data_IF_166203548537
#
_entry.id   IF_166203548537
#
_cell.length_a   1.000
_cell.length_b   1.000
_cell.length_c   1.000
_cell.angle_alpha   90.00
_cell.angle_beta   90.00
_cell.angle_gamma   90.00
#
_symmetry.space_group_name_H-M   'P 1'
#
loop_
_entity.id
_entity.type
_entity.pdbx_description
1 polymer ?
#
# COMPACT_ATOMS: atom_id res chain seq x y z
N UNK A 1 3.56 -4.51 -12.66
CA UNK A 1 2.77 -3.45 -12.56
C UNK A 1 3.09 -2.51 -12.93
N UNK A 2 2.26 -1.88 -13.70
CA UNK A 2 2.21 -0.62 -14.50
C UNK A 2 1.39 0.27 -14.22
N UNK A 3 1.47 1.48 -13.13
CA UNK A 3 0.65 2.42 -13.16
C UNK A 3 0.05 3.24 -13.96
N UNK A 4 -1.37 3.70 -14.33
CA UNK A 4 -2.26 4.16 -15.08
C UNK A 4 -2.77 5.80 -14.88
N UNK A 5 -3.39 5.45 -13.50
CA UNK A 5 -3.68 6.86 -13.00
C UNK A 5 -3.87 6.84 -11.47
N UNK A 6 -3.71 7.62 -10.60
CA UNK A 6 -3.89 7.98 -9.18
C UNK A 6 -4.66 8.98 -9.07
N UNK A 7 -5.84 8.39 -8.21
CA UNK A 7 -7.14 9.81 -7.90
C UNK A 7 -6.84 10.04 -6.20
N UNK A 8 -7.03 11.18 -6.00
CA UNK A 8 -6.84 11.53 -4.56
C UNK A 8 -8.01 12.18 -4.17
N UNK A 9 -9.06 11.74 -2.98
CA UNK A 9 -10.44 13.03 -3.24
C UNK A 9 -10.26 13.01 -1.33
N UNK A 10 -10.12 14.16 -1.08
CA UNK A 10 -9.98 14.89 0.30
C UNK A 10 -9.01 14.33 1.24
N UNK A 11 -7.57 13.84 0.62
CA UNK A 11 -6.58 13.22 1.17
C UNK A 11 -5.72 14.28 1.48
N UNK A 12 -4.89 14.26 2.66
CA UNK A 12 -4.04 15.30 3.28
C UNK A 12 -4.37 17.01 2.30
N UNK A 13 -3.20 17.07 1.30
CA UNK A 13 -3.15 18.31 0.75
C UNK A 13 -4.02 18.40 -0.74
N UNK A 14 -4.57 17.07 -0.71
CA UNK A 14 -5.51 17.25 -1.87
C UNK A 14 -6.55 17.46 -1.69
N UNK A 15 -7.30 18.49 -1.90
CA UNK A 15 -9.08 18.86 -2.39
C UNK A 15 -9.64 18.41 -2.80
N UNK A 16 -11.27 18.35 -2.78
CA UNK A 16 -11.74 17.53 -3.57
C UNK A 16 -11.02 15.99 -4.61
N UNK A 17 -11.53 15.84 -5.56
CA UNK A 17 -11.39 15.08 -6.73
C UNK A 17 -9.82 15.82 -7.26
N UNK A 18 -9.00 15.34 -6.96
CA UNK A 18 -7.45 15.16 -7.65
C UNK A 18 -7.36 13.96 -8.57
N UNK A 19 -6.76 14.37 -9.93
CA UNK A 19 -6.39 13.23 -11.02
C UNK A 19 -4.74 13.56 -11.38
N UNK A 20 -3.98 12.27 -11.44
CA UNK A 20 -2.51 12.21 -11.70
C UNK A 20 -3.05 11.19 -12.77
N UNK A 21 -2.25 11.91 -13.91
CA UNK A 21 -2.02 11.05 -14.99
C UNK A 21 -0.80 10.16 -15.20
N UNK A 22 -0.37 8.77 -14.66
CA UNK A 22 0.91 7.91 -15.05
C UNK A 22 1.27 7.44 -15.92
N UNK A 23 0.25 7.22 -16.96
CA UNK A 23 0.72 6.59 -18.49
C UNK A 23 2.17 7.00 -18.76
N UNK A 24 2.69 5.82 -19.34
CA UNK A 24 3.50 5.55 -19.55
C UNK A 24 3.77 4.92 -21.29
N UNK A 25 4.41 5.45 -22.48
CA UNK A 25 4.44 4.85 -23.45
C UNK A 25 5.48 4.05 -23.83
N UNK A 26 6.00 3.36 -24.60
CA UNK A 26 7.38 2.83 -25.30
C UNK A 26 8.70 4.16 -25.58
N UNK A 27 8.10 5.05 -25.14
CA UNK A 27 8.94 6.53 -26.26
C UNK A 27 8.81 7.45 -24.58
N UNK A 28 8.48 7.45 -23.83
CA UNK A 28 7.95 8.24 -22.52
C UNK A 28 7.56 7.49 -21.16
N UNK A 29 8.69 7.10 -21.02
CA UNK A 29 8.55 6.30 -19.48
C UNK A 29 8.77 5.97 -18.53
N UNK A 30 9.39 7.98 -18.10
CA UNK A 30 8.90 8.11 -17.11
C UNK A 30 8.22 9.43 -16.55
N UNK A 31 7.96 9.34 -15.21
CA UNK A 31 6.74 10.47 -15.19
C UNK A 31 7.55 11.69 -13.97
N UNK A 32 7.41 12.84 -14.30
CA UNK A 32 8.05 13.49 -13.26
C UNK A 32 7.13 14.45 -12.57
N UNK A 33 6.99 14.22 -11.05
CA UNK A 33 6.17 15.31 -10.37
C UNK A 33 6.87 16.66 -10.10
N UNK A 34 6.70 17.43 -10.56
CA UNK A 34 7.13 18.77 -9.94
C UNK A 34 6.50 18.90 -9.19
N UNK A 35 6.83 19.94 -7.90
CA UNK A 35 6.50 20.95 -7.57
C UNK A 35 7.34 21.24 -5.96
N UNK A 36 6.81 22.20 -5.08
CA UNK A 36 7.90 23.33 -3.94
C UNK A 36 7.53 22.06 -3.04
N UNK A 37 8.56 22.48 -2.25
CA UNK A 37 8.71 21.65 -0.84
C UNK A 37 7.06 21.73 -0.13
N UNK A 38 6.22 21.09 0.33
CA UNK A 38 5.06 21.14 1.15
C UNK A 38 4.03 20.51 0.49
N UNK A 39 4.61 20.77 -0.74
CA UNK A 39 3.02 20.80 -2.05
C UNK A 39 2.49 19.39 -2.06
N UNK A 40 2.92 18.72 -1.22
CA UNK A 40 1.94 17.15 -1.15
C UNK A 40 3.18 15.98 -1.98
N UNK A 41 3.99 16.37 -2.32
CA UNK A 41 5.22 15.18 -2.97
C UNK A 41 5.45 14.17 -2.31
N UNK A 42 5.48 14.08 -0.79
CA UNK A 42 5.33 13.50 0.02
C UNK A 42 3.90 12.60 0.39
N UNK A 43 2.73 13.14 0.46
CA UNK A 43 1.56 12.63 0.33
C UNK A 43 1.01 12.19 -0.99
N UNK A 44 1.56 12.74 -2.37
CA UNK A 44 1.26 11.27 -2.91
C UNK A 44 2.21 9.92 -2.73
N UNK A 45 3.26 10.28 -2.59
CA UNK A 45 4.08 9.11 -2.39
C UNK A 45 3.89 8.12 -0.98
N UNK A 46 3.14 8.38 0.12
CA UNK A 46 1.94 8.24 1.06
C UNK A 46 1.16 7.50 0.41
N UNK A 47 0.38 8.11 -1.40
CA UNK A 47 -0.87 7.81 -1.28
C UNK A 47 -0.80 6.38 -1.96
N UNK A 48 0.19 5.68 -2.51
CA UNK A 48 0.71 4.79 -3.10
C UNK A 48 0.52 3.78 -2.71
N UNK A 49 1.54 4.04 -1.18
CA UNK A 49 1.61 2.92 0.06
C UNK A 49 0.07 2.84 0.35
N UNK A 50 -0.41 3.72 1.10
CA UNK A 50 -2.15 3.86 1.15
C UNK A 50 -2.92 3.01 0.32
N UNK A 51 -2.73 3.31 -0.74
CA UNK A 51 -4.15 2.48 -1.38
C UNK A 51 -3.66 0.73 -1.39
N UNK A 52 -2.15 1.14 -1.52
CA UNK A 52 -2.17 -1.03 -1.73
C UNK A 52 -1.69 -1.98 -0.55
N UNK A 53 -1.62 -0.72 0.38
CA UNK A 53 -1.35 -1.88 2.06
C UNK A 53 -1.91 -1.08 2.78
N UNK A 54 -2.41 -0.05 2.54
CA UNK A 54 -3.64 0.66 4.40
C UNK A 54 -2.61 1.30 4.70
N UNK A 55 -1.14 1.88 4.69
CA UNK A 55 -0.58 2.63 5.43
C UNK A 55 0.21 3.64 4.82
N UNK A 56 0.41 4.69 5.68
CA UNK A 56 0.80 5.64 5.16
C UNK A 56 2.24 5.63 5.89
N UNK A 57 3.09 6.43 4.45
CA UNK A 57 4.22 6.52 5.09
C UNK A 57 4.53 7.59 6.40
N UNK A 58 5.68 7.56 7.11
CA UNK A 58 5.87 8.64 8.20
C UNK A 58 6.61 9.80 7.97
N UNK A 59 6.17 11.01 7.64
CA UNK A 59 5.28 11.43 9.27
C UNK A 59 3.57 11.23 9.36
N UNK A 60 2.96 10.79 8.26
CA UNK A 60 1.77 11.16 7.90
C UNK A 60 1.32 10.21 8.43
N UNK A 61 -0.12 10.80 9.20
CA UNK A 61 -0.84 10.14 10.71
C UNK A 61 -2.40 9.96 9.83
N UNK A 62 -3.41 9.04 10.03
CA UNK A 62 -4.36 8.60 9.72
C UNK A 62 -5.43 9.82 10.00
N UNK A 63 -5.47 10.25 11.38
CA UNK A 63 -6.02 11.13 12.12
C UNK A 63 -6.26 12.45 11.47
N UNK A 64 -5.28 12.59 10.65
CA UNK A 64 -4.90 13.98 9.89
C UNK A 64 -5.04 13.89 8.24
N UNK A 65 -5.49 12.72 7.73
CA UNK A 65 -5.96 11.82 6.55
C UNK A 65 -6.90 12.88 5.56
N UNK A 66 -8.19 13.35 6.78
CA UNK A 66 -8.97 14.39 5.58
C UNK A 66 -8.19 15.70 5.81
N UNK A 67 -8.63 16.23 4.36
CA UNK A 67 -8.11 17.38 3.70
C UNK A 67 -8.84 18.73 5.35
N UNK A 68 -7.79 19.64 5.32
CA UNK A 68 -8.28 20.68 6.29
C UNK A 68 -9.13 21.81 6.05
N UNK A 69 -10.15 21.67 4.49
CA UNK A 69 -10.86 22.89 3.76
C UNK A 69 -12.45 22.36 3.91
N UNK A 70 -12.14 20.65 3.52
CA UNK A 70 -13.07 19.57 3.16
C UNK A 70 -13.74 19.64 5.46
N UNK A 71 -12.46 19.19 6.12
CA UNK A 71 -12.74 19.18 7.59
C UNK A 71 -14.23 20.64 7.81
N UNK A 72 -13.23 21.75 7.28
CA UNK A 72 -13.82 23.13 7.82
C UNK A 72 -15.58 23.21 7.38
N UNK A 73 -15.45 22.86 5.91
CA UNK A 73 -16.92 22.85 5.09
C UNK A 73 -18.04 21.73 5.75
N UNK A 74 -17.42 20.55 6.35
CA UNK A 74 -18.42 19.56 6.51
C UNK A 74 -19.30 19.71 7.57
N UNK A 75 -20.72 20.14 7.24
CA UNK A 75 -21.83 20.31 8.28
C UNK A 75 -22.08 19.08 9.43
N UNK A 76 -22.46 19.74 10.50
CA UNK A 76 -22.64 19.17 11.90
C UNK A 76 -24.01 17.36 11.22
N UNK A 77 -22.80 16.56 12.04
CA UNK A 77 -24.25 15.28 11.68
C UNK A 77 -23.52 14.28 10.12
N UNK A 78 -22.93 15.59 9.36
CA UNK A 78 -22.70 15.21 7.95
C UNK A 78 -21.13 14.07 7.98
N UNK A 79 -21.35 13.42 7.17
CA UNK A 79 -19.75 12.14 6.79
C UNK A 79 -19.79 12.27 5.68
N UNK A 80 -17.99 12.02 5.12
CA UNK A 80 -17.14 12.36 4.15
C UNK A 80 -16.49 10.86 4.44
N UNK A 81 -15.66 10.92 3.02
CA UNK A 81 -14.39 10.08 2.84
C UNK A 81 -13.42 10.80 2.31
N UNK A 82 -12.23 10.36 2.90
CA UNK A 82 -10.94 10.58 2.17
C UNK A 82 -10.77 9.08 1.50
N UNK A 83 -10.46 9.62 0.32
CA UNK A 83 -9.90 8.04 -0.09
C UNK A 83 -8.81 7.86 -1.57
N UNK A 84 -7.84 7.21 -1.64
CA UNK A 84 -7.08 7.17 -2.71
C UNK A 84 -7.60 5.84 -3.56
N UNK A 85 -7.28 6.48 -4.97
CA UNK A 85 -7.65 5.03 -5.95
C UNK A 85 -6.62 4.89 -7.28
N UNK A 86 -6.03 3.91 -7.19
CA UNK A 86 -4.84 3.39 -8.17
C UNK A 86 -5.92 1.98 -9.19
N UNK A 87 -5.70 3.15 -10.48
CA UNK A 87 -5.96 2.09 -11.75
C UNK A 87 -4.26 1.60 -12.44
N UNK A 88 -3.90 0.62 -12.71
CA UNK A 88 -2.84 0.09 -13.10
C UNK A 88 -2.86 -1.44 -13.88
N UNK A 89 -2.15 -1.44 -14.58
CA UNK A 89 -2.33 -2.79 -14.90
C UNK A 89 -1.13 -4.14 -14.79
N UNK A 90 -1.59 -5.26 -14.53
CA UNK A 90 -0.51 -6.06 -14.31
C UNK A 90 -1.01 -7.17 -15.29
N UNK A 91 0.27 -7.89 -15.80
CA UNK A 91 0.07 -9.11 -16.74
C UNK A 91 -1.45 -8.59 -17.78
N UNK A 92 -1.00 -7.95 -18.43
CA UNK A 92 -2.01 -6.81 -19.62
C UNK A 92 -3.49 -7.33 -18.98
N UNK A 93 -3.83 -7.26 -17.79
CA UNK A 93 -4.74 -7.41 -16.99
C UNK A 93 -5.29 -5.68 -16.29
N UNK A 94 -6.25 -5.22 -16.39
CA UNK A 94 -6.62 -3.75 -15.82
C UNK A 94 -7.36 -3.64 -15.13
N UNK A 95 -6.54 -2.91 -13.63
CA UNK A 95 -7.35 -3.28 -12.41
C UNK A 95 -7.62 -1.59 -11.64
N UNK A 96 -8.33 -1.48 -10.66
CA UNK A 96 -8.87 -0.28 -9.58
C UNK A 96 -9.12 -0.98 -8.65
N UNK A 97 -7.86 -0.15 -7.67
CA UNK A 97 -7.90 -0.57 -6.34
C UNK A 97 -8.41 0.75 -5.86
N UNK A 98 -9.05 0.99 -4.97
CA UNK A 98 -9.95 2.12 -3.97
C UNK A 98 -9.68 1.72 -2.34
N UNK A 99 -8.93 2.35 -1.77
CA UNK A 99 -8.77 2.65 -0.34
C UNK A 99 -9.48 4.05 0.52
N UNK A 100 -10.07 3.99 1.12
CA UNK A 100 -10.61 5.13 2.11
C UNK A 100 -10.74 4.90 3.30
N UNK A 101 -11.05 6.09 3.94
CA UNK A 101 -12.01 6.41 5.60
C UNK A 101 -12.95 7.14 5.36
N UNK A 102 -13.67 6.39 6.13
CA UNK A 102 -15.01 7.23 6.80
C UNK A 102 -14.81 8.32 8.23
N UNK A 103 -15.06 9.66 7.92
CA UNK A 103 -15.68 10.53 9.04
C UNK A 103 -16.48 11.13 9.23
N UNK A 104 -17.11 11.88 10.26
CA UNK A 104 -18.08 12.22 10.16
C UNK A 104 -17.80 13.85 11.24
N UNK A 105 -18.87 14.21 11.12
CA UNK A 105 -18.62 15.71 11.70
C UNK A 105 -19.73 15.49 13.18
N UNK A 106 -19.10 15.11 14.15
CA UNK A 106 -20.53 15.15 15.19
C UNK A 106 -20.73 16.54 16.08
N UNK A 107 -22.09 16.35 16.86
CA UNK A 107 -22.71 17.48 17.05
C UNK A 107 -21.96 18.87 17.70
N UNK A 108 -21.07 18.22 18.11
CA UNK A 108 -19.80 19.30 19.24
C UNK A 108 -18.86 19.92 17.95
N UNK A 109 -18.72 19.34 16.66
CA UNK A 109 -18.35 19.61 15.60
C UNK A 109 -16.95 19.48 15.55
N UNK A 110 -16.50 17.89 16.27
CA UNK A 110 -15.11 17.79 15.96
C UNK A 110 -15.62 16.21 15.12
N UNK A 111 -14.65 16.31 14.15
CA UNK A 111 -14.21 15.58 13.47
C UNK A 111 -13.82 13.77 14.36
N UNK A 112 -14.42 13.09 13.84
CA UNK A 112 -14.55 11.67 13.94
C UNK A 112 -14.20 10.62 13.05
N UNK A 113 -13.28 9.47 13.18
CA UNK A 113 -13.57 8.84 12.10
C UNK A 113 -14.33 7.47 12.49
N UNK A 114 -14.88 7.28 11.31
CA UNK A 114 -16.27 5.81 11.60
C UNK A 114 -15.43 4.49 11.73
N UNK A 115 -14.16 4.07 11.18
CA UNK A 115 -13.63 2.79 10.83
C UNK A 115 -12.35 3.36 11.71
N UNK A 116 -11.90 2.07 12.48
CA UNK A 116 -10.36 1.82 13.03
C UNK A 116 -9.37 1.13 11.76
N UNK A 117 -10.21 0.49 11.18
CA UNK A 117 -9.05 0.20 10.00
C UNK A 117 -9.18 0.86 8.09
N UNK A 118 -8.18 1.68 7.29
CA UNK A 118 -8.79 1.80 6.17
C UNK A 118 -9.84 0.24 5.50
N UNK A 119 -11.04 0.81 5.09
CA UNK A 119 -11.94 -0.02 3.72
C UNK A 119 -10.84 0.45 2.54
N UNK A 120 -11.53 -1.12 1.71
CA UNK A 120 -11.02 -1.27 0.51
C UNK A 120 -11.64 -2.06 -0.04
N UNK A 121 -11.55 -1.97 -1.72
CA UNK A 121 -12.57 -2.31 -2.63
C UNK A 121 -11.42 -2.40 -3.74
N UNK A 122 -11.24 -3.44 -4.71
CA UNK A 122 -10.24 -3.59 -5.77
C UNK A 122 -11.30 -4.38 -7.05
N UNK A 123 -11.63 -4.17 -8.08
CA UNK A 123 -12.43 -4.51 -9.04
C UNK A 123 -11.08 -4.90 -10.22
N UNK A 124 -11.34 -5.83 -11.12
CA UNK A 124 -10.45 -6.22 -12.40
C UNK A 124 -11.81 -6.14 -13.45
N UNK A 125 -11.21 -5.17 -14.74
CA UNK A 125 -11.58 -4.58 -15.55
C UNK A 125 -11.28 -5.52 -17.24
N UNK A 126 -12.37 -6.02 -17.37
CA UNK A 126 -12.36 -6.70 -18.65
C UNK A 126 -12.15 -6.30 -19.74
N UNK A 127 -11.80 -7.15 -20.51
CA UNK A 127 -11.66 -6.69 -22.05
C UNK A 127 -13.09 -5.81 -22.94
N UNK A 128 -14.23 -6.58 -22.58
CA UNK A 128 -15.73 -5.93 -22.61
C UNK A 128 -16.17 -4.80 -21.80
N UNK A 129 -15.26 -4.39 -20.83
CA UNK A 129 -15.44 -2.90 -19.98
C UNK A 129 -16.41 -3.82 -19.01
N UNK A 130 -16.38 -4.66 -18.61
CA UNK A 130 -16.81 -5.17 -17.22
C UNK A 130 -16.44 -5.14 -16.51
N UNK A 131 -16.68 -4.64 -15.24
CA UNK A 131 -15.87 -4.45 -13.36
C UNK A 131 -16.41 -5.51 -12.77
N UNK A 132 -15.21 -6.43 -12.34
CA UNK A 132 -15.92 -7.77 -11.76
C UNK A 132 -15.16 -7.02 -10.69
N UNK A 133 -15.53 -7.24 -9.43
CA UNK A 133 -15.24 -6.86 -7.30
C UNK A 133 -14.30 -8.32 -7.61
N UNK A 134 -13.02 -8.10 -6.71
CA UNK A 134 -12.40 -9.32 -6.24
C UNK A 134 -12.63 -9.54 -4.69
N UNK A 135 -11.72 -10.32 -4.09
CA UNK A 135 -11.71 -10.87 -3.27
C UNK A 135 -9.91 -10.01 -2.65
N UNK A 136 -10.02 -9.17 -1.83
CA UNK A 136 -9.00 -8.69 -1.51
C UNK A 136 -7.84 -9.01 -1.08
N UNK A 137 -8.05 -10.43 -0.32
CA UNK A 137 -6.95 -10.85 0.67
C UNK A 137 -6.18 -12.03 -0.68
N UNK A 138 -7.43 -12.48 -1.83
CA UNK A 138 -6.74 -12.84 -2.75
C UNK A 138 -5.55 -12.57 -3.77
N UNK A 139 -6.28 -11.07 -4.06
CA UNK A 139 -5.63 -10.21 -4.70
C UNK A 139 -4.32 -9.95 -4.19
N UNK A 140 -4.22 -9.01 -2.93
CA UNK A 140 -2.89 -8.63 -1.90
C UNK A 140 -2.01 -9.79 -2.09
N UNK A 141 -2.06 -11.15 -1.56
CA UNK A 141 -0.97 -11.75 -2.11
C UNK A 141 -0.69 -12.75 -3.39
N UNK A 142 -1.60 -12.35 -4.27
CA UNK A 142 -0.99 -12.84 -5.44
C UNK A 142 -0.37 -11.80 -6.46
N UNK A 143 -1.51 -10.75 -6.49
CA UNK A 143 -0.62 -9.59 -7.16
C UNK A 143 -0.23 -8.53 -6.92
N UNK A 144 -0.09 -7.88 -5.93
CA UNK A 144 0.06 -7.01 -5.23
C UNK A 144 1.97 -7.24 -4.99
N UNK A 145 2.81 -6.31 -5.24
CA UNK A 145 4.05 -6.37 -4.40
C UNK A 145 4.24 -7.03 -2.96
N UNK A 146 4.61 -7.53 -2.42
CA UNK A 146 4.78 -7.81 -1.14
C UNK A 146 5.46 -6.87 -0.14
N UNK A 147 4.62 -6.29 0.77
CA UNK A 147 4.23 -5.48 1.53
C UNK A 147 5.82 -5.38 2.17
N UNK A 148 6.84 -5.97 2.44
CA UNK A 148 8.20 -5.86 2.84
C UNK A 148 8.69 -4.95 1.45
N UNK A 149 8.40 -5.34 0.81
CA UNK A 149 9.05 -4.72 -0.71
C UNK A 149 8.80 -3.73 -1.08
N UNK A 150 7.58 -2.78 -0.35
CA UNK A 150 7.30 -1.54 -0.68
C UNK A 150 7.91 -0.31 -0.41
N UNK A 151 9.04 -0.35 0.50
CA UNK A 151 9.95 -0.09 0.82
C UNK A 151 11.52 0.66 -0.08
N UNK A 152 11.34 -0.48 -1.24
CA UNK A 152 12.08 -0.86 -2.19
C UNK A 152 11.32 0.09 -3.62
N UNK A 153 10.19 -0.18 -3.47
CA UNK A 153 9.69 0.59 -4.95
C UNK A 153 9.44 1.62 -4.08
N UNK A 154 8.92 2.51 -3.30
CA UNK A 154 8.18 3.52 -3.11
C UNK A 154 9.07 4.27 -1.77
N UNK A 155 10.17 4.72 -1.80
CA UNK A 155 11.21 5.56 -1.09
C UNK A 155 10.98 6.87 -1.12
N UNK A 156 11.63 7.95 -0.61
CA UNK A 156 12.27 9.36 -0.66
C UNK A 156 13.69 9.33 -0.55
N UNK A 157 14.12 10.41 -0.70
CA UNK A 157 15.58 10.80 -0.51
C UNK A 157 16.54 10.44 0.79
N UNK A 158 15.71 10.17 1.87
CA UNK A 158 16.04 9.75 3.07
C UNK A 158 16.37 8.16 3.16
N UNK A 159 15.53 7.66 2.66
CA UNK A 159 15.04 6.02 2.48
C UNK A 159 15.97 5.90 1.97
N UNK A 160 16.35 6.08 0.67
CA UNK A 160 17.20 5.48 -0.83
C UNK A 160 18.46 5.26 0.08
N UNK A 161 18.73 6.34 0.94
CA UNK A 161 20.58 6.81 1.54
C UNK A 161 20.41 5.68 2.71
N UNK A 162 19.09 5.37 3.43
CA UNK A 162 19.21 4.16 4.61
C UNK A 162 19.73 2.80 3.61
N UNK A 163 18.78 2.41 2.54
CA UNK A 163 19.00 1.02 1.42
C UNK A 163 20.47 1.37 1.81
N UNK A 164 21.20 2.17 0.78
CA UNK A 164 22.36 2.20 0.85
C UNK A 164 23.04 1.61 1.61
N UNK A 165 22.57 1.76 3.28
CA UNK A 165 23.43 0.95 3.88
C UNK A 165 23.74 -0.46 4.11
N UNK A 166 24.87 -0.98 4.35
CA UNK A 166 25.03 -2.04 5.09
C UNK A 166 23.82 -3.25 5.47
N UNK A 167 23.08 -2.20 6.66
CA UNK A 167 21.99 -2.76 7.37
C UNK A 167 20.61 -3.41 6.31
N UNK A 168 20.59 -1.79 5.49
CA UNK A 168 19.56 -2.23 4.29
C UNK A 168 19.49 -2.91 3.13
N UNK A 169 20.73 -3.07 2.64
CA UNK A 169 21.41 -4.62 2.36
C UNK A 169 20.71 -5.99 2.73
N UNK A 170 21.03 -6.42 3.83
CA UNK A 170 20.55 -7.44 4.62
C UNK A 170 18.98 -7.80 4.40
N UNK A 171 18.51 -6.14 4.59
CA UNK A 171 16.54 -6.06 4.99
C UNK A 171 16.13 -6.52 3.38
N UNK A 172 16.78 -5.59 2.07
CA UNK A 172 16.65 -6.22 0.28
C UNK A 172 16.94 -7.46 0.41
N UNK A 173 18.29 -7.99 0.59
CA UNK A 173 18.43 -9.61 0.55
C UNK A 173 17.12 -10.83 1.41
N UNK A 174 16.82 -10.33 2.08
CA UNK A 174 15.82 -11.38 2.90
C UNK A 174 14.37 -11.51 1.96
N UNK A 175 14.30 -10.16 1.90
CA UNK A 175 12.87 -9.46 1.01
C UNK A 175 12.98 -10.26 -0.39
N UNK A 176 13.95 -10.27 -1.06
CA UNK A 176 14.35 -11.20 -2.41
C UNK A 176 14.56 -12.72 -2.14
N UNK A 177 14.66 -13.09 -0.91
CA UNK A 177 14.64 -14.54 -0.93
C UNK A 177 13.06 -14.89 -0.67
N UNK A 178 12.48 -14.35 0.10
CA UNK A 178 11.10 -14.18 0.55
C UNK A 178 10.10 -14.46 -0.87
N UNK A 179 10.47 -13.55 -1.96
CA UNK A 179 9.63 -13.23 -2.82
C UNK A 179 10.26 -15.23 -3.93
N UNK A 180 11.28 -15.38 -4.34
CA UNK A 180 11.92 -16.37 -4.65
C UNK A 180 11.39 -17.85 -3.91
N UNK A 181 10.83 -17.80 -2.91
CA UNK A 181 10.30 -19.12 -2.05
C UNK A 181 11.57 -19.53 -1.10
N UNK A 182 12.42 -19.27 -1.93
CA UNK A 182 13.52 -20.22 -0.57
C UNK A 182 13.79 -19.77 0.68
N UNK A 183 12.91 -18.42 1.31
CA UNK A 183 12.40 -19.18 2.99
C UNK A 183 11.39 -19.73 3.15
N UNK A 184 10.74 -20.72 2.39
CA UNK A 184 9.62 -21.44 2.91
C UNK A 184 11.15 -22.82 2.88
N UNK A 185 11.46 -22.64 1.82
CA UNK A 185 13.10 -23.88 1.94
C UNK A 185 13.72 -24.19 3.24
N UNK A 186 13.90 -22.86 3.26
CA UNK A 186 14.73 -22.60 5.29
C UNK A 186 14.11 -23.03 5.76
N UNK A 187 12.50 -22.47 6.36
CA UNK A 187 12.01 -22.90 6.81
C UNK A 187 11.36 -24.67 7.15
N UNK A 188 11.31 -25.52 6.05
CA UNK A 188 11.17 -26.16 5.71
C UNK A 188 12.21 -27.45 6.44
N UNK A 189 13.10 -26.99 5.93
CA UNK A 189 14.88 -27.54 6.42
C UNK A 189 15.24 -26.99 8.34
N UNK A 190 14.65 -26.06 8.51
CA UNK A 190 14.89 -25.70 10.23
C UNK A 190 13.55 -26.93 10.62
N UNK A 191 12.60 -26.65 10.04
CA UNK A 191 11.49 -27.43 11.06
C UNK A 191 11.94 -29.33 10.63
N UNK A 192 12.47 -29.64 10.04
CA UNK A 192 12.99 -30.76 9.43
C UNK A 192 13.97 -31.40 10.37
N UNK A 193 14.86 -30.30 10.78
CA UNK A 193 15.99 -30.50 11.56
C UNK A 193 15.59 -30.53 13.39
N UNK A 194 14.43 -29.94 13.53
CA UNK A 194 13.63 -30.06 14.64
C UNK A 194 12.76 -31.00 15.29
N UNK A 195 12.76 -31.81 14.26
CA UNK A 195 11.95 -32.99 14.16
C UNK A 195 13.22 -34.10 14.45
N UNK A 196 13.90 -34.55 13.80
CA UNK A 196 15.28 -35.28 13.41
C UNK A 196 15.35 -34.69 14.99
N UNK A 197 16.00 -33.76 15.68
CA UNK A 197 16.39 -33.79 16.88
C UNK A 197 15.45 -34.31 18.07
N UNK A 198 13.98 -34.47 17.56
CA UNK A 198 12.77 -34.81 18.86
C UNK A 198 13.22 -36.10 18.34
N UNK A 199 13.11 -36.97 17.75
CA UNK A 199 13.16 -38.72 17.32
C UNK A 199 14.54 -39.14 17.40
N UNK A 200 15.62 -38.47 17.98
CA UNK A 200 17.03 -38.83 18.71
C UNK A 200 16.67 -38.66 19.40
N UNK A 201 16.17 -37.41 20.54
CA UNK A 201 15.65 -37.97 22.11
C UNK A 201 14.64 -39.01 22.37
N UNK A 202 13.87 -39.09 21.26
CA UNK A 202 12.87 -40.27 21.45
C UNK A 202 13.48 -41.80 21.84
N UNK A 203 14.61 -41.56 20.67
CA UNK A 203 14.98 -43.27 20.66
C UNK A 203 16.39 -43.46 21.75
N UNK A 204 16.76 -42.27 22.65
CA UNK A 204 17.67 -42.19 23.76
C UNK A 204 16.68 -42.75 24.72
N UNK A 205 15.83 -42.46 24.86
CA UNK A 205 14.68 -43.10 26.11
C UNK A 205 14.24 -43.96 26.16
N UNK A 206 14.40 -45.18 25.28
CA UNK A 206 13.88 -46.45 24.52
C UNK A 206 14.82 -47.52 24.77
N UNK A 207 15.83 -47.04 24.84
CA UNK A 207 17.57 -47.52 25.56
C UNK A 207 17.57 -47.35 26.72
#
# INVERSE_FOLDING_TARGET
>A
MKFKKIILKDFFRFYGKQEIDLSVDNNKTVVVLIGENGRGKTTILSAFNFVLYGKLLEPLIEDNMLNYKKRAELGKNLSTEASVELLFEEAKTNYIMKRYIDFKKDEDGNIVKLSSKPKACVYRVRENGDIEELDLKMFENRILIPENLSSFFFFDGERINRLAKVDGKAEIKKAILNILGISNIDNAKSDLSKVKKILINESKKIF
#
